data_IF_420070010784
#
_entry.id   IF_420070010784
#
_cell.length_a   1.000
_cell.length_b   1.000
_cell.length_c   1.000
_cell.angle_alpha   90.00
_cell.angle_beta   90.00
_cell.angle_gamma   90.00
#
_symmetry.space_group_name_H-M   'P 1'
#
loop_
_entity.id
_entity.type
_entity.pdbx_description
1 polymer ?
#
# COMPACT_ATOMS: atom_id res chain seq x y z
N UNK A 1 25.47 31.18 9.22
CA UNK A 1 25.08 30.37 8.41
C UNK A 1 24.65 29.17 8.83
N UNK A 2 23.52 28.82 8.61
CA UNK A 2 22.52 27.58 8.62
C UNK A 2 23.38 26.21 7.95
N UNK A 3 23.56 25.42 8.60
CA UNK A 3 24.39 24.21 7.67
C UNK A 3 22.56 23.23 7.94
N UNK A 4 22.69 23.18 6.31
CA UNK A 4 21.40 22.59 5.57
C UNK A 4 22.00 21.00 5.99
N UNK A 5 21.06 20.47 6.88
CA UNK A 5 21.77 18.99 7.39
C UNK A 5 20.37 18.31 5.87
N UNK A 6 21.38 17.43 5.11
CA UNK A 6 20.48 16.49 4.44
C UNK A 6 20.31 14.98 4.81
N UNK A 7 18.74 14.64 5.11
CA UNK A 7 18.38 13.44 6.02
C UNK A 7 17.54 12.55 4.63
N UNK A 8 18.61 11.50 4.18
CA UNK A 8 18.27 10.58 3.30
C UNK A 8 17.09 9.81 4.08
N UNK A 9 16.03 9.33 3.46
CA UNK A 9 15.60 8.57 4.17
C UNK A 9 15.22 7.33 3.01
N UNK A 10 15.02 6.08 3.10
CA UNK A 10 14.11 5.04 2.02
C UNK A 10 12.77 4.43 2.64
N UNK A 11 11.81 4.12 1.61
CA UNK A 11 10.80 4.04 2.31
C UNK A 11 10.15 2.94 1.18
N UNK A 12 9.88 1.58 1.81
CA UNK A 12 9.16 0.72 0.81
C UNK A 12 7.57 0.77 0.80
N UNK A 13 6.98 0.43 0.18
CA UNK A 13 5.24 0.75 0.21
C UNK A 13 4.74 -0.71 -0.53
N UNK A 14 3.85 -1.39 0.86
CA UNK A 14 3.43 -2.72 0.35
C UNK A 14 2.08 -2.59 0.73
N UNK A 15 1.29 -2.85 -0.48
CA UNK A 15 0.55 -2.60 -0.76
C UNK A 15 -0.57 -4.62 -0.69
N UNK A 16 -1.76 -4.58 0.57
CA UNK A 16 -2.59 -5.67 0.23
C UNK A 16 -4.23 -5.13 -0.28
N UNK A 17 -3.34 -5.45 -1.98
CA UNK A 17 -4.38 -5.22 -3.23
C UNK A 17 -5.91 -5.47 -2.82
N UNK A 18 -6.40 -6.75 -2.47
CA UNK A 18 -7.49 -7.04 -2.52
C UNK A 18 -8.49 -6.51 -0.99
N UNK A 19 -7.59 -6.25 0.14
CA UNK A 19 -8.23 -5.28 1.37
C UNK A 19 -8.48 -4.17 0.73
N UNK A 20 -7.34 -3.28 0.38
CA UNK A 20 -7.42 -1.75 -0.24
C UNK A 20 -8.64 -1.69 -1.49
N UNK A 21 -8.61 -2.75 -2.48
CA UNK A 21 -9.90 -2.57 -4.01
C UNK A 21 -11.12 -3.01 -3.12
N UNK A 22 -11.34 -3.73 -1.95
CA UNK A 22 -12.40 -3.95 -1.23
C UNK A 22 -12.86 -2.73 -0.49
N UNK A 23 -11.84 -2.11 0.19
CA UNK A 23 -12.02 -1.01 0.78
C UNK A 23 -12.53 0.33 -0.20
N UNK A 24 -12.08 0.71 -1.21
CA UNK A 24 -12.47 1.47 -2.02
C UNK A 24 -13.72 1.72 -2.33
N UNK A 25 -14.43 0.29 -3.04
CA UNK A 25 -15.39 -0.45 -3.52
C UNK A 25 -16.74 -0.42 -2.74
N UNK A 26 -16.34 -0.39 -0.72
CA UNK A 26 -17.26 -0.15 -0.04
C UNK A 26 -17.40 0.99 0.02
N UNK A 27 -16.69 1.98 0.55
CA UNK A 27 -16.54 3.27 0.58
C UNK A 27 -16.87 4.41 -0.20
N UNK A 28 -16.11 4.31 -1.19
CA UNK A 28 -16.60 5.02 -2.45
C UNK A 28 -17.25 4.72 -3.77
N UNK A 29 -16.77 3.96 -4.40
CA UNK A 29 -17.92 3.51 -5.49
C UNK A 29 -16.96 2.71 -6.03
N UNK A 30 -18.10 1.82 -7.34
CA UNK A 30 -17.65 0.67 -7.93
C UNK A 30 -16.30 0.74 -8.49
N UNK A 31 -15.88 0.27 -8.77
CA UNK A 31 -14.51 -0.01 -10.30
C UNK A 31 -13.51 1.24 -9.77
N UNK A 32 -13.45 1.59 -8.19
CA UNK A 32 -12.56 3.04 -7.85
C UNK A 32 -11.12 1.81 -7.43
N UNK A 33 -9.99 2.35 -8.39
CA UNK A 33 -8.66 2.28 -7.58
C UNK A 33 -7.94 3.47 -7.85
N UNK A 34 -6.54 2.88 -6.57
CA UNK A 34 -5.69 3.78 -6.36
C UNK A 34 -4.92 4.56 -7.36
N UNK A 35 -5.15 5.89 -7.60
CA UNK A 35 -4.34 6.81 -8.45
C UNK A 35 -2.99 6.51 -8.04
N UNK A 36 -2.06 5.68 -8.36
CA UNK A 36 -0.78 6.22 -7.37
C UNK A 36 0.41 7.29 -7.65
N UNK A 37 0.03 7.77 -9.06
CA UNK A 37 0.88 8.80 -9.69
C UNK A 37 0.76 10.21 -8.58
N UNK A 38 -1.04 10.07 -8.08
CA UNK A 38 -1.24 11.14 -6.80
C UNK A 38 -0.48 10.39 -5.22
N UNK A 39 -0.74 8.89 -5.54
CA UNK A 39 -0.82 9.29 -3.83
C UNK A 39 0.76 8.61 -3.27
N UNK A 40 1.50 8.31 -4.22
CA UNK A 40 3.17 7.92 -3.99
C UNK A 40 3.80 9.11 -3.35
N UNK A 41 3.70 10.29 -4.55
CA UNK A 41 3.84 11.59 -3.60
C UNK A 41 3.85 11.78 -2.39
N UNK A 42 2.72 12.05 -2.09
CA UNK A 42 1.91 12.04 -0.63
C UNK A 42 2.36 10.87 0.47
N UNK A 43 2.14 10.11 -0.07
CA UNK A 43 3.18 8.77 0.98
C UNK A 43 4.60 8.92 1.34
N UNK A 44 5.45 9.39 0.56
CA UNK A 44 6.85 9.57 0.70
C UNK A 44 7.37 11.00 1.14
N UNK A 45 6.53 11.69 1.15
CA UNK A 45 6.89 13.47 1.81
C UNK A 45 8.35 13.82 1.58
N UNK A 46 8.44 13.77 0.40
CA UNK A 46 10.07 13.93 0.04
C UNK A 46 11.34 12.60 0.28
N UNK A 47 10.82 11.47 1.13
CA UNK A 47 11.57 10.55 1.23
C UNK A 47 11.81 9.87 -0.25
N UNK A 48 12.89 8.45 -0.21
CA UNK A 48 13.42 8.08 -1.25
C UNK A 48 12.21 6.92 -1.37
N UNK A 49 11.50 6.75 -2.64
CA UNK A 49 10.79 5.30 -2.75
C UNK A 49 12.30 4.06 -3.17
N UNK A 50 12.04 2.85 -2.27
CA UNK A 50 13.12 2.19 -2.43
C UNK A 50 12.29 0.92 -2.77
N UNK A 51 10.78 0.60 -2.97
CA UNK A 51 10.08 -0.45 -3.63
C UNK A 51 8.88 -0.13 -3.13
N UNK A 52 8.79 -0.43 -4.68
CA UNK A 52 6.76 -0.48 -4.27
C UNK A 52 6.07 -2.32 -4.85
N UNK A 53 6.22 -2.88 -4.09
CA UNK A 53 4.86 -4.42 -4.03
C UNK A 53 3.45 -4.53 -4.41
N UNK A 54 2.92 -4.74 -4.99
CA UNK A 54 1.57 -4.61 -4.84
C UNK A 54 1.03 -6.15 -4.79
N UNK A 55 0.40 -6.53 -3.48
CA UNK A 55 0.43 -8.28 -3.48
C UNK A 55 -1.39 -8.45 -3.50
N UNK A 56 -1.64 -9.32 -4.86
CA UNK A 56 -3.16 -9.78 -4.64
C UNK A 56 -3.11 -11.16 -5.04
N UNK A 57 -4.39 -11.75 -4.29
CA UNK A 57 -4.43 -12.61 -4.54
C UNK A 57 -5.01 -13.40 -5.63
N UNK A 58 -5.12 -14.95 -6.26
CA UNK A 58 -5.73 -15.43 -7.46
C UNK A 58 -4.35 -14.93 -8.45
N UNK A 59 -4.96 -15.06 -10.01
CA UNK A 59 -3.97 -15.41 -11.60
C UNK A 59 -4.36 -14.29 -12.01
N UNK A 60 -5.53 -13.62 -11.39
CA UNK A 60 -6.34 -12.64 -12.60
C UNK A 60 -5.67 -11.24 -12.17
N UNK A 61 -4.03 -10.89 -12.25
CA UNK A 61 -3.38 -9.78 -12.49
C UNK A 61 -3.87 -8.89 -13.70
N UNK A 62 -4.09 -7.57 -13.47
CA UNK A 62 -3.94 -6.40 -14.49
C UNK A 62 -2.88 -6.40 -14.76
N UNK A 63 -2.83 -6.47 -16.25
CA UNK A 63 -1.68 -6.20 -16.34
C UNK A 63 -1.19 -4.77 -16.79
N UNK A 64 -2.08 -3.98 -17.06
CA UNK A 64 -2.19 -2.50 -16.99
C UNK A 64 -1.40 -1.97 -15.97
N UNK A 65 -1.64 -2.49 -14.70
CA UNK A 65 -1.41 -2.20 -13.39
C UNK A 65 0.02 -2.87 -13.34
N UNK A 66 0.38 -3.86 -13.40
CA UNK A 66 1.53 -4.57 -13.38
C UNK A 66 2.44 -3.70 -14.36
N UNK A 67 2.27 -2.70 -15.54
CA UNK A 67 2.90 -2.44 -16.44
C UNK A 67 3.50 -0.78 -16.03
N UNK A 68 2.00 -0.47 -15.45
CA UNK A 68 1.76 1.44 -14.93
C UNK A 68 3.01 1.35 -13.42
N UNK A 69 3.38 0.40 -12.77
CA UNK A 69 4.03 0.17 -11.37
C UNK A 69 5.61 0.22 -11.53
N UNK A 70 5.68 -0.39 -12.87
CA UNK A 70 6.93 -1.07 -12.92
C UNK A 70 7.70 0.45 -13.96
N UNK A 71 6.85 0.98 -14.81
CA UNK A 71 7.13 1.72 -15.69
C UNK A 71 7.85 3.10 -15.15
N UNK A 72 6.42 3.11 -13.87
CA UNK A 72 6.54 4.70 -12.97
C UNK A 72 7.22 4.27 -12.00
N UNK A 73 7.45 3.61 -11.64
CA UNK A 73 8.11 3.62 -9.96
C UNK A 73 9.12 2.04 -9.78
N UNK A 74 9.36 1.10 -10.69
CA UNK A 74 9.97 0.03 -10.82
C UNK A 74 9.41 -0.65 -9.91
N UNK A 75 7.88 -0.80 -9.11
CA UNK A 75 7.09 -1.66 -8.68
C UNK A 75 6.85 -2.76 -9.08
N UNK A 76 6.30 -3.62 -8.61
CA UNK A 76 5.60 -4.96 -9.10
C UNK A 76 4.83 -5.59 -8.24
N UNK A 77 3.90 -6.43 -9.31
CA UNK A 77 2.58 -6.94 -8.54
C UNK A 77 3.75 -8.36 -8.57
N UNK A 78 2.48 -8.88 -7.51
CA UNK A 78 3.11 -10.10 -6.63
C UNK A 78 1.78 -10.79 -6.50
N UNK A 79 2.17 -12.03 -7.26
CA UNK A 79 0.29 -13.02 -7.00
C UNK A 79 0.57 -13.69 -5.60
N UNK A 80 -0.54 -14.14 -4.49
CA UNK A 80 -0.71 -14.65 -3.89
C UNK A 80 -1.35 -16.04 -4.13
N UNK A 81 -0.99 -17.07 -3.17
CA UNK A 81 -2.19 -18.19 -3.39
C UNK A 81 -3.14 -18.35 -2.55
N UNK A 82 -3.35 -17.61 -1.58
CA UNK A 82 -4.79 -17.06 -0.60
C UNK A 82 -4.78 -15.70 -0.33
N UNK A 83 -4.35 -15.60 0.66
CA UNK A 83 -4.48 -13.82 1.48
C UNK A 83 -3.42 -13.64 1.30
N UNK A 84 -3.14 -12.11 0.90
CA UNK A 84 -1.64 -11.50 0.72
C UNK A 84 -1.01 -11.09 2.25
N UNK A 85 -1.53 -11.48 3.61
CA UNK A 85 -0.68 -11.35 4.24
C UNK A 85 0.46 -11.90 4.94
N UNK A 86 0.52 -13.00 4.50
CA UNK A 86 1.53 -13.71 4.77
C UNK A 86 2.39 -13.63 4.09
N UNK A 87 2.42 -13.57 2.77
CA UNK A 87 3.15 -12.88 1.43
C UNK A 87 3.87 -11.58 2.31
N UNK A 88 2.93 -10.60 2.46
CA UNK A 88 3.23 -9.05 2.43
C UNK A 88 4.57 -8.88 3.83
N UNK A 89 3.85 -9.80 4.82
CA UNK A 89 4.39 -10.05 6.07
C UNK A 89 6.19 -10.10 5.74
N UNK A 90 6.20 -11.42 5.34
CA UNK A 90 7.46 -12.06 5.05
C UNK A 90 7.95 -11.00 3.80
N UNK A 91 7.99 -10.59 3.14
CA UNK A 91 8.22 -9.36 2.63
C UNK A 91 8.68 -8.15 3.53
N UNK A 92 7.49 -7.97 4.04
CA UNK A 92 7.87 -6.78 4.98
C UNK A 92 9.03 -7.04 6.42
N UNK A 93 9.55 -8.09 6.79
CA UNK A 93 10.12 -8.79 7.55
C UNK A 93 11.66 -8.49 6.84
N UNK A 94 11.89 -9.16 5.73
CA UNK A 94 12.76 -9.27 5.07
C UNK A 94 13.79 -7.27 4.67
N UNK A 95 12.80 -6.64 4.49
CA UNK A 95 12.98 -5.58 4.06
C UNK A 95 13.20 -4.51 5.24
N UNK A 96 12.96 -4.97 6.19
CA UNK A 96 12.74 -4.14 7.98
C UNK A 96 14.32 -3.58 7.94
N UNK A 97 16.13 -4.80 7.79
CA UNK A 97 16.88 -4.36 7.78
C UNK A 97 17.26 -3.56 6.08
N UNK A 98 16.69 -2.98 5.59
CA UNK A 98 17.57 -2.58 4.67
C UNK A 98 16.61 -0.76 4.29
N UNK A 99 15.39 -0.58 4.83
CA UNK A 99 14.64 0.49 4.38
C UNK A 99 14.73 1.48 6.19
N UNK A 100 14.22 2.85 6.20
CA UNK A 100 14.03 3.42 7.13
C UNK A 100 12.74 3.76 7.79
N UNK A 101 11.86 3.21 6.39
CA UNK A 101 10.63 3.03 6.53
C UNK A 101 9.16 2.21 5.78
N UNK A 102 8.27 1.49 6.58
CA UNK A 102 7.76 0.90 5.52
C UNK A 102 6.59 1.17 5.95
N UNK A 103 5.91 1.65 4.75
CA UNK A 103 4.45 1.81 4.25
C UNK A 103 3.40 0.93 4.06
N UNK A 104 2.10 0.19 4.86
CA UNK A 104 1.49 -0.46 4.86
C UNK A 104 -0.04 -0.19 4.49
N UNK A 105 -0.53 -0.72 3.17
CA UNK A 105 -1.79 -0.27 2.70
C UNK A 105 -2.41 -1.50 2.44
N UNK A 106 -3.47 -1.31 4.12
CA UNK A 106 -4.58 -1.91 4.40
C UNK A 106 -4.67 -1.62 5.77
N UNK A 107 -6.24 -1.78 6.00
CA UNK A 107 -6.88 -1.30 7.19
C UNK A 107 -7.06 -2.86 8.32
N UNK A 108 -6.93 -3.85 7.79
CA UNK A 108 -7.09 -5.13 8.23
C UNK A 108 -6.13 -5.28 9.75
N UNK A 109 -6.70 -5.79 10.67
CA UNK A 109 -6.47 -5.59 12.06
C UNK A 109 -5.13 -6.99 12.34
N UNK A 110 -4.89 -7.94 11.33
CA UNK A 110 -4.22 -8.84 11.08
C UNK A 110 -2.57 -8.64 10.98
N UNK A 111 -2.85 -7.49 10.77
CA UNK A 111 -1.08 -6.44 10.42
C UNK A 111 -0.89 -5.63 11.74
N UNK A 112 -1.60 -5.75 12.97
CA UNK A 112 -0.92 -5.33 14.19
C UNK A 112 0.23 -6.34 14.68
N UNK A 113 0.32 -7.36 14.15
CA UNK A 113 1.32 -8.26 14.80
C UNK A 113 2.80 -7.92 13.87
N UNK A 114 2.89 -7.92 12.85
CA UNK A 114 3.69 -7.31 11.67
C UNK A 114 4.11 -5.72 12.05
N UNK A 115 3.27 -4.74 12.18
CA UNK A 115 3.35 -3.29 12.95
C UNK A 115 4.37 -3.78 14.11
N UNK A 116 4.05 -4.40 14.95
CA UNK A 116 4.95 -4.44 16.52
C UNK A 116 6.07 -4.90 16.28
N UNK A 117 5.83 -6.21 15.27
CA UNK A 117 7.66 -6.89 15.08
C UNK A 117 8.64 -5.77 14.32
N UNK A 118 7.86 -4.95 13.13
CA UNK A 118 8.65 -4.23 12.78
C UNK A 118 9.16 -2.62 13.31
N UNK A 119 8.42 -2.44 14.38
CA UNK A 119 8.89 -1.43 15.01
C UNK A 119 9.70 -1.72 15.92
N UNK A 120 9.85 -3.28 16.57
CA UNK A 120 11.12 -3.42 17.42
C UNK A 120 12.22 -3.77 16.45
N UNK A 121 12.14 -4.07 15.46
CA UNK A 121 13.35 -3.91 14.72
C UNK A 121 13.99 -2.50 14.03
N UNK A 122 12.89 -1.42 14.54
CA UNK A 122 13.48 0.05 14.60
C UNK A 122 13.67 0.29 13.42
N UNK A 123 12.58 0.14 12.97
CA UNK A 123 11.29 0.41 11.37
C UNK A 123 10.58 0.86 11.78
N UNK A 124 10.52 2.09 11.02
CA UNK A 124 9.30 3.16 10.95
C UNK A 124 7.94 2.74 10.90
N UNK A 125 6.96 2.37 11.03
CA UNK A 125 6.05 1.74 10.28
C UNK A 125 4.58 2.53 10.20
N UNK A 126 4.48 2.78 9.00
CA UNK A 126 3.29 3.68 8.67
C UNK A 126 2.22 2.95 7.86
N UNK A 127 0.29 3.11 8.38
CA UNK A 127 -0.10 2.67 7.49
C UNK A 127 -1.50 3.96 7.16
N UNK A 128 -1.54 3.09 5.63
CA UNK A 128 -2.06 4.04 4.67
C UNK A 128 -2.89 3.02 4.07
N UNK A 129 -4.38 3.60 4.77
CA UNK A 129 -6.42 2.83 4.12
C UNK A 129 -7.27 3.93 4.09
N UNK A 130 -7.96 3.51 3.82
CA UNK A 130 -9.62 3.83 4.03
C UNK A 130 -10.12 4.53 5.40
N UNK A 131 -10.01 5.62 6.07
CA UNK A 131 -10.00 5.37 7.32
C UNK A 131 -11.47 4.83 7.76
N UNK A 132 -12.57 4.99 7.15
CA UNK A 132 -13.61 4.07 8.24
C UNK A 132 -13.80 2.69 8.40
N UNK A 133 -13.18 1.75 7.03
CA UNK A 133 -12.70 0.45 7.18
C UNK A 133 -11.56 -0.25 7.74
N UNK A 134 -11.07 0.87 8.45
CA UNK A 134 -9.53 0.60 9.37
C UNK A 134 -9.81 0.51 10.67
N UNK A 135 -9.12 -0.81 11.02
CA UNK A 135 -9.22 -1.60 12.58
C UNK A 135 -8.81 0.14 13.61
N UNK A 136 -9.46 -0.07 14.68
CA UNK A 136 -8.41 1.50 15.24
C UNK A 136 -7.51 0.93 15.78
N UNK A 137 -7.27 -0.04 16.42
CA UNK A 137 -5.81 -0.97 16.83
C UNK A 137 -5.06 -0.67 16.51
N UNK A 138 -4.90 -0.87 14.63
CA UNK A 138 -4.21 -0.60 13.21
C UNK A 138 -3.47 0.73 13.26
N UNK A 139 -4.14 1.88 13.37
CA UNK A 139 -4.10 3.14 13.37
C UNK A 139 -3.33 3.70 14.74
N UNK A 140 -3.47 2.86 16.02
CA UNK A 140 -2.98 3.29 17.25
C UNK A 140 -0.78 2.58 17.08
N UNK A 141 -1.13 1.62 16.81
CA UNK A 141 0.16 0.57 16.54
C UNK A 141 0.73 1.42 15.67
N UNK A 142 0.30 1.58 14.44
CA UNK A 142 1.13 2.60 13.84
C UNK A 142 1.78 4.08 14.04
N UNK A 143 3.07 4.24 13.44
CA UNK A 143 4.02 5.74 13.86
C UNK A 143 2.95 6.24 13.16
N UNK A 144 2.19 6.47 11.73
CA UNK A 144 1.67 7.73 11.06
C UNK A 144 0.74 7.00 10.49
N UNK A 145 -0.95 7.19 10.59
CA UNK A 145 -1.43 7.01 9.67
C UNK A 145 -2.11 8.38 8.76
N UNK A 146 -2.09 7.73 7.37
CA UNK A 146 -2.73 8.18 6.17
C UNK A 146 -3.88 7.67 5.81
N UNK A 147 -4.61 8.80 5.80
CA UNK A 147 -6.27 8.16 5.17
C UNK A 147 -6.29 8.02 3.45
N UNK A 148 -6.51 7.42 2.85
CA UNK A 148 -7.05 7.54 1.42
C UNK A 148 -8.00 7.98 1.49
N UNK A 149 -8.32 9.18 0.59
CA UNK A 149 -9.43 9.71 0.19
C UNK A 149 -10.01 9.70 -1.12
N UNK A 150 -11.27 9.91 -1.85
CA UNK A 150 -11.38 9.64 -3.29
C UNK A 150 -10.91 10.48 -4.06
N UNK A 151 -10.09 12.03 -4.24
CA UNK A 151 -9.30 12.23 -4.87
C UNK A 151 -8.12 11.63 -4.87
N UNK A 152 -7.64 10.41 -3.86
CA UNK A 152 -6.71 9.72 -4.28
C UNK A 152 -6.87 8.51 -5.29
N UNK A 153 -7.86 8.93 -5.59
CA UNK A 153 -8.00 7.62 -6.52
C UNK A 153 -8.58 8.01 -8.04
N UNK A 154 -9.28 6.57 -8.59
CA UNK A 154 -9.87 6.99 -10.53
C UNK A 154 -10.56 5.79 -10.23
N UNK A 155 -11.78 6.09 -11.04
CA UNK A 155 -12.53 5.32 -11.56
C UNK A 155 -12.30 4.83 -12.77
N UNK A 156 -12.39 3.13 -13.20
CA UNK A 156 -12.43 2.56 -14.05
C UNK A 156 -13.17 2.52 -15.43
N UNK A 157 -14.50 3.57 -14.76
CA UNK A 157 -15.53 3.79 -15.92
C UNK A 157 -16.88 2.25 -15.60
N UNK A 158 -18.02 2.50 -15.57
CA UNK A 158 -18.88 1.45 -15.82
C UNK A 158 -18.27 -0.10 -16.33
N UNK A 159 -18.63 -0.67 -15.87
CA UNK A 159 -18.46 -1.91 -16.24
C UNK A 159 -19.47 -2.61 -17.29
N UNK A 160 -18.75 -2.56 -19.06
CA UNK A 160 -19.55 -3.14 -19.96
C UNK A 160 -19.78 -4.42 -19.49
N UNK A 161 -21.40 -4.43 -19.58
CA UNK A 161 -22.16 -5.69 -19.01
C UNK A 161 -21.78 -6.79 -20.09
N UNK A 162 -20.53 -8.40 -20.21
CA UNK A 162 -21.15 -9.07 -20.94
C UNK A 162 -21.97 -9.74 -21.20
N UNK A 163 -22.45 -8.93 -22.63
CA UNK A 163 -23.76 -9.73 -23.01
C UNK A 163 -23.73 -11.36 -22.63
N UNK A 164 -24.52 -11.40 -22.36
CA UNK A 164 -24.68 -12.91 -21.79
C UNK A 164 -25.42 -13.43 -23.63
N UNK A 165 -24.46 -14.02 -24.24
CA UNK A 165 -24.87 -15.10 -24.73
C UNK A 165 -25.74 -16.53 -24.83
#
# INVERSE_FOLDING_TARGET
>A
MEENILISQSVAVLVDGNNIERSLENEFKHNMMINFDVLIPKLLRGRGLNRLIYFREGKNISSKLAERLHTKFHGSVRPCHKSADIPLSITATQLASKVDAIIILSGDSDYVELVNHLKSEGVRVEICAVEATTAAILREEADYFQPIIEEDCFSLGPQQKKKRR
#
